data_IF_613103549856
#
_entry.id   IF_613103549856
#
_cell.length_a   1.000
_cell.length_b   1.000
_cell.length_c   1.000
_cell.angle_alpha   90.00
_cell.angle_beta   90.00
_cell.angle_gamma   90.00
#
_symmetry.space_group_name_H-M   'P 1'
#
loop_
_entity.id
_entity.type
_entity.pdbx_description
1 polymer ?
#
# COMPACT_ATOMS: atom_id res chain seq x y z
N UNK A 1 -8.92 8.18 -8.78
CA UNK A 1 -7.14 7.99 -9.65
C UNK A 1 -6.28 6.51 -8.95
N UNK A 2 -6.81 6.31 -7.97
CA UNK A 2 -6.02 4.97 -7.50
C UNK A 2 -6.18 3.66 -8.52
N UNK A 3 -7.47 3.71 -8.67
CA UNK A 3 -7.82 2.71 -9.93
C UNK A 3 -7.24 2.46 -11.07
N UNK A 4 -7.03 3.63 -11.67
CA UNK A 4 -6.44 4.23 -12.48
C UNK A 4 -4.98 4.28 -13.02
N UNK A 5 -4.31 4.25 -11.88
CA UNK A 5 -3.22 3.94 -11.48
C UNK A 5 -2.79 2.32 -11.41
N UNK A 6 -3.78 1.68 -11.30
CA UNK A 6 -3.20 0.03 -10.53
C UNK A 6 -3.69 -0.14 -12.28
N UNK A 7 -4.54 0.20 -12.98
CA UNK A 7 -5.02 -0.39 -14.15
C UNK A 7 -3.76 -0.17 -15.07
N UNK A 8 -3.60 0.85 -15.29
CA UNK A 8 -1.81 1.20 -16.06
C UNK A 8 -0.59 0.91 -15.31
N UNK A 9 -0.70 0.01 -14.67
CA UNK A 9 0.60 -0.15 -13.82
C UNK A 9 1.46 0.49 -13.31
N UNK A 10 1.14 1.52 -13.14
CA UNK A 10 1.82 2.62 -12.36
C UNK A 10 1.49 3.40 -10.93
N UNK A 11 0.60 2.32 -10.06
CA UNK A 11 0.57 1.88 -8.59
C UNK A 11 1.65 2.21 -8.02
N UNK A 12 1.39 2.36 -6.38
CA UNK A 12 2.65 2.42 -5.57
C UNK A 12 2.60 0.78 -5.51
N UNK A 13 3.64 0.40 -5.13
CA UNK A 13 4.08 -0.95 -4.54
C UNK A 13 3.18 -1.36 -3.45
N UNK A 14 3.01 -0.34 -2.39
CA UNK A 14 1.86 -0.85 -1.37
C UNK A 14 1.77 0.43 -1.10
N UNK A 15 0.30 0.27 0.16
CA UNK A 15 -0.50 1.23 0.58
C UNK A 15 0.39 0.86 2.18
N UNK A 16 1.13 2.21 2.82
CA UNK A 16 1.02 2.02 3.94
C UNK A 16 0.06 3.29 5.17
N UNK A 17 -0.79 2.97 5.63
CA UNK A 17 -2.02 3.68 6.58
C UNK A 17 -1.40 3.69 7.46
N UNK A 18 -1.96 4.67 8.65
CA UNK A 18 -1.88 4.48 9.99
C UNK A 18 -3.56 3.69 10.17
N UNK A 19 -4.31 4.18 9.51
CA UNK A 19 -5.60 3.65 9.86
C UNK A 19 -6.16 3.25 8.45
N UNK A 20 -7.35 2.42 8.62
CA UNK A 20 -8.00 1.88 7.34
C UNK A 20 -8.67 3.07 6.67
N UNK A 21 -8.51 3.09 5.28
CA UNK A 21 -9.21 4.46 4.51
C UNK A 21 -10.63 3.60 3.97
N UNK A 22 -11.44 4.08 4.02
CA UNK A 22 -12.80 3.28 3.25
C UNK A 22 -12.76 3.28 1.90
N UNK A 23 -12.10 4.45 1.57
CA UNK A 23 -12.49 4.76 0.07
C UNK A 23 -10.87 4.41 -1.28
N UNK A 24 -9.98 4.16 -0.39
CA UNK A 24 -9.15 3.99 -0.94
C UNK A 24 -8.79 2.13 -0.90
N UNK A 25 -9.56 1.40 0.12
CA UNK A 25 -9.27 0.47 0.51
C UNK A 25 -10.80 -0.56 -0.70
N UNK A 26 -11.59 0.29 -1.10
CA UNK A 26 -12.63 -0.27 -2.08
C UNK A 26 -12.12 -0.18 -2.97
N UNK A 27 -11.56 0.95 -3.19
CA UNK A 27 -10.85 1.22 -4.76
C UNK A 27 -9.88 -0.23 -5.21
N UNK A 28 -9.75 -0.59 -4.11
CA UNK A 28 -8.57 -2.12 -3.99
C UNK A 28 -9.20 -3.39 -4.81
N UNK A 29 -10.06 -3.50 -3.56
CA UNK A 29 -11.85 -4.47 -4.30
C UNK A 29 -11.88 -4.59 -5.19
N UNK A 30 -12.18 -3.18 -5.86
CA UNK A 30 -13.09 -3.43 -6.85
C UNK A 30 -11.59 -3.91 -8.05
N UNK A 31 -10.88 -3.24 -7.70
CA UNK A 31 -9.55 -3.65 -9.03
C UNK A 31 -9.42 -4.90 -8.76
N UNK A 32 -9.42 -5.92 -7.60
CA UNK A 32 -9.10 -7.16 -7.69
C UNK A 32 -10.48 -8.10 -7.96
N UNK A 33 -11.56 -7.29 -7.83
CA UNK A 33 -12.17 -7.67 -8.68
C UNK A 33 -12.66 -7.79 -10.39
N UNK A 34 -12.04 -7.06 -10.68
CA UNK A 34 -11.58 -6.91 -12.24
C UNK A 34 -10.50 -7.57 -12.46
N UNK A 35 -9.88 -8.22 -11.97
CA UNK A 35 -8.82 -9.32 -11.93
C UNK A 35 -7.79 -8.44 -11.92
N UNK A 36 -7.03 -7.09 -11.77
CA UNK A 36 -5.98 -6.30 -11.79
C UNK A 36 -5.12 -6.73 -10.93
N UNK A 37 -4.20 -6.58 -10.55
CA UNK A 37 -2.96 -6.76 -9.81
C UNK A 37 -2.74 -5.54 -8.85
N UNK A 38 -3.40 -5.87 -7.57
CA UNK A 38 -3.80 -4.96 -6.61
C UNK A 38 -2.42 -4.34 -5.23
N UNK A 39 -1.98 -3.24 -5.38
CA UNK A 39 -0.79 -3.21 -3.92
C UNK A 39 -1.28 -3.82 -2.61
N UNK A 40 -0.11 -4.16 -2.08
CA UNK A 40 -0.65 -4.71 -0.58
C UNK A 40 -1.16 -2.91 0.01
N UNK A 41 -2.36 -3.41 1.08
CA UNK A 41 -2.69 -2.17 1.83
C UNK A 41 -1.71 -2.86 3.25
N UNK A 42 -1.64 -1.97 4.03
CA UNK A 42 -0.49 -2.24 5.57
C UNK A 42 -1.19 -1.22 6.62
N UNK A 43 -1.33 -1.81 7.77
CA UNK A 43 -1.64 -0.26 8.74
C UNK A 43 -0.50 -0.64 9.27
N UNK A 44 0.04 0.63 9.83
CA UNK A 44 0.99 0.82 10.68
C UNK A 44 0.82 2.17 12.03
N UNK A 45 1.32 1.93 13.03
CA UNK A 45 0.93 2.76 14.17
C UNK A 45 1.56 4.00 13.58
N UNK A 46 0.61 4.76 14.00
CA UNK A 46 1.14 6.38 13.71
C UNK A 46 2.89 6.97 14.11
N UNK A 47 3.25 6.28 14.73
CA UNK A 47 4.32 6.53 16.00
C UNK A 47 5.34 5.99 15.17
N UNK A 48 5.44 5.20 14.43
CA UNK A 48 6.12 3.74 13.99
C UNK A 48 6.67 4.79 12.13
N UNK A 49 5.89 5.40 11.80
CA UNK A 49 6.28 6.52 10.68
C UNK A 49 7.61 6.93 10.52
N UNK A 50 8.21 7.53 11.61
CA UNK A 50 9.28 8.85 12.08
C UNK A 50 10.21 7.49 11.86
N UNK A 51 10.32 6.28 12.39
CA UNK A 51 11.39 5.56 11.90
C UNK A 51 11.88 4.65 10.55
N UNK A 52 11.08 5.44 9.69
CA UNK A 52 11.33 5.39 8.04
C UNK A 52 11.45 6.19 7.63
N UNK A 53 11.53 7.57 7.49
CA UNK A 53 11.11 8.53 7.24
C UNK A 53 12.57 8.77 6.47
N UNK A 54 12.52 9.34 4.98
CA UNK A 54 13.53 8.81 4.44
C UNK A 54 14.48 8.11 3.93
N UNK A 55 14.24 6.78 4.44
CA UNK A 55 14.55 5.73 3.95
C UNK A 55 13.78 4.97 2.82
N UNK A 56 14.50 3.85 2.17
CA UNK A 56 13.61 3.25 1.38
C UNK A 56 13.10 1.91 2.13
N UNK A 57 11.97 1.61 1.85
CA UNK A 57 11.03 0.88 3.11
C UNK A 57 10.90 -0.38 1.94
N UNK A 58 10.67 -1.80 2.35
CA UNK A 58 10.58 -2.90 1.37
C UNK A 58 9.11 -3.21 2.94
N UNK A 59 7.87 -3.92 1.95
CA UNK A 59 6.76 -4.51 2.60
C UNK A 59 6.65 -5.82 1.73
N UNK A 60 6.89 -6.87 2.79
CA UNK A 60 7.09 -8.37 2.39
C UNK A 60 5.64 -8.94 2.34
N UNK A 61 5.62 -10.06 1.53
CA UNK A 61 4.18 -10.40 1.43
C UNK A 61 3.10 -11.36 2.41
N UNK A 62 3.81 -10.89 3.73
CA UNK A 62 3.19 -10.80 5.03
C UNK A 62 2.54 -9.61 5.66
N UNK A 63 3.14 -8.42 4.62
CA UNK A 63 2.66 -7.10 5.29
C UNK A 63 4.32 -6.57 6.24
N UNK A 64 4.99 -7.30 6.60
CA UNK A 64 6.27 -7.08 7.51
C UNK A 64 6.60 -5.67 6.73
N UNK A 65 6.44 -4.43 7.19
CA UNK A 65 7.73 -3.45 6.87
C UNK A 65 9.05 -3.44 7.31
N UNK A 66 10.02 -3.12 6.52
CA UNK A 66 11.49 -3.00 6.82
C UNK A 66 12.09 -2.16 5.91
N UNK A 67 13.43 -1.62 6.65
CA UNK A 67 14.06 -0.95 6.03
C UNK A 67 14.98 -1.54 5.07
N UNK A 68 14.96 -1.20 3.95
CA UNK A 68 15.36 -1.99 2.20
C UNK A 68 17.13 -1.43 2.59
N UNK A 69 17.56 -2.59 2.44
CA UNK A 69 19.08 -2.86 2.38
C UNK A 69 19.86 -1.98 1.22
#
# INVERSE_FOLDING_TARGET
VLMELVHNGRGPAALVLHEPDAILLLGLIVAREMGWETPMAVRLGRGVFDAYRGSTVKVDDDGAVSVAA
#
